data_IF_936482779944
#
_entry.id   IF_936482779944
#
_cell.length_a   1.000
_cell.length_b   1.000
_cell.length_c   1.000
_cell.angle_alpha   90.00
_cell.angle_beta   90.00
_cell.angle_gamma   90.00
#
_symmetry.space_group_name_H-M   'P 1'
#
loop_
_entity.id
_entity.type
_entity.pdbx_description
1 polymer ?
#
# COMPACT_ATOMS: atom_id res chain seq x y z
N UNK A 1 0.89 -2.45 -7.54
CA UNK A 1 1.20 -3.09 -6.84
C UNK A 1 0.57 -2.83 -5.90
N UNK A 2 -0.33 -3.86 -5.63
CA UNK A 2 -0.80 -3.38 -4.13
C UNK A 2 -2.14 -4.14 -3.98
N UNK A 3 -3.02 -3.74 -3.41
CA UNK A 3 -4.77 -4.24 -3.24
C UNK A 3 -5.20 -5.15 -4.42
N UNK A 4 -4.77 -4.82 -5.79
CA UNK A 4 -5.00 -5.68 -6.49
C UNK A 4 -4.70 -7.03 -6.99
N UNK A 5 -3.18 -7.11 -6.57
CA UNK A 5 -2.64 -7.87 -6.57
C UNK A 5 -2.87 -9.35 -5.50
N UNK A 6 -3.76 -9.01 -4.68
CA UNK A 6 -3.72 -9.87 -3.49
C UNK A 6 -5.41 -10.91 -3.21
N UNK A 7 -6.20 -10.19 -4.56
CA UNK A 7 -7.50 -11.09 -4.26
C UNK A 7 -7.17 -12.11 -4.91
N UNK A 8 -8.29 -13.21 -4.31
CA UNK A 8 -8.24 -14.43 -4.67
C UNK A 8 -9.42 -15.22 -5.45
N UNK A 9 -8.72 -15.24 -6.31
CA UNK A 9 -9.52 -15.46 -7.65
C UNK A 9 -10.34 -17.23 -7.39
N UNK A 10 -9.52 -18.05 -7.10
CA UNK A 10 -10.02 -19.27 -6.53
C UNK A 10 -10.53 -19.55 -4.84
N UNK A 11 -10.63 -18.47 -4.07
CA UNK A 11 -10.99 -18.05 -2.89
C UNK A 11 -9.22 -18.91 -1.77
N UNK A 12 -8.12 -19.35 -2.53
CA UNK A 12 -6.97 -20.44 -2.27
C UNK A 12 -5.75 -19.48 -2.65
N UNK A 13 -5.25 -19.20 -3.66
CA UNK A 13 -4.43 -18.42 -3.99
C UNK A 13 -4.43 -16.84 -4.30
N UNK A 14 -3.26 -15.90 -3.47
CA UNK A 14 -3.80 -14.91 -4.68
C UNK A 14 -3.43 -14.60 -5.78
N UNK A 15 -4.11 -13.53 -6.32
CA UNK A 15 -3.78 -13.42 -7.73
C UNK A 15 -2.53 -13.04 -8.56
N UNK A 16 -1.48 -12.78 -7.73
CA UNK A 16 0.18 -13.03 -7.88
C UNK A 16 0.85 -13.17 -6.67
N UNK A 17 1.67 -14.25 -7.03
CA UNK A 17 1.98 -15.14 -5.96
C UNK A 17 2.93 -13.63 -5.32
N UNK A 18 3.44 -14.42 -3.98
CA UNK A 18 4.23 -13.89 -3.42
C UNK A 18 5.56 -13.61 -3.66
N UNK A 19 6.06 -14.01 -4.28
CA UNK A 19 7.22 -14.38 -5.34
C UNK A 19 7.09 -13.47 -6.37
N UNK A 20 6.16 -13.90 -7.67
CA UNK A 20 5.99 -12.56 -8.44
C UNK A 20 5.66 -11.31 -8.17
N UNK A 21 5.10 -10.90 -6.75
CA UNK A 21 4.88 -9.84 -6.15
C UNK A 21 6.55 -8.96 -5.98
N UNK A 22 7.43 -10.13 -4.89
CA UNK A 22 8.72 -9.40 -4.89
C UNK A 22 9.46 -8.88 -6.23
N UNK A 23 9.38 -9.79 -6.85
CA UNK A 23 9.92 -9.51 -8.42
C UNK A 23 9.36 -8.84 -9.25
N UNK A 24 8.34 -7.95 -9.07
CA UNK A 24 7.54 -7.17 -9.33
C UNK A 24 7.90 -5.35 -8.88
N UNK A 25 8.05 -5.77 -7.43
CA UNK A 25 8.35 -4.52 -6.73
C UNK A 25 9.30 -4.05 -7.09
N UNK A 26 10.93 -5.04 -6.85
CA UNK A 26 12.46 -5.13 -7.40
C UNK A 26 12.59 -4.35 -7.87
N UNK A 27 11.78 -4.87 -9.14
CA UNK A 27 11.99 -4.65 -10.86
C UNK A 27 11.66 -2.89 -11.06
N UNK A 28 10.12 -2.22 -10.48
CA UNK A 28 9.79 -1.51 -10.65
C UNK A 28 10.82 -0.23 -9.65
N UNK A 29 10.76 -0.85 -8.66
CA UNK A 29 11.94 0.02 -7.36
C UNK A 29 13.09 0.57 -8.09
N UNK A 30 13.96 -0.71 -8.76
CA UNK A 30 15.36 -0.35 -9.21
C UNK A 30 15.19 0.26 -10.73
N UNK A 31 14.54 -0.07 -11.90
CA UNK A 31 13.97 1.06 -12.42
C UNK A 31 13.87 2.50 -12.24
N UNK A 32 13.23 2.89 -11.63
CA UNK A 32 12.94 4.00 -11.00
C UNK A 32 14.14 4.59 -10.36
N UNK A 33 14.90 3.96 -9.74
CA UNK A 33 15.98 4.25 -9.33
C UNK A 33 17.05 4.30 -10.18
N UNK A 34 17.34 3.35 -11.57
CA UNK A 34 17.84 3.54 -12.58
C UNK A 34 18.04 4.97 -13.23
N UNK A 35 16.35 5.48 -13.71
CA UNK A 35 16.19 6.03 -14.84
C UNK A 35 15.94 7.67 -13.73
N UNK A 36 15.45 7.78 -12.27
CA UNK A 36 15.56 8.73 -11.87
C UNK A 36 16.34 8.76 -10.35
N UNK A 37 17.95 8.65 -11.04
CA UNK A 37 18.61 8.72 -9.35
C UNK A 37 18.51 9.91 -7.95
N UNK A 38 17.88 11.08 -8.76
CA UNK A 38 17.66 12.00 -7.87
C UNK A 38 15.99 11.72 -7.27
N UNK A 39 15.42 11.26 -7.48
CA UNK A 39 13.65 10.96 -6.84
C UNK A 39 14.06 10.54 -5.65
N UNK A 40 13.41 11.17 -4.75
CA UNK A 40 12.80 10.62 -3.86
C UNK A 40 11.60 9.68 -3.77
N UNK A 41 12.04 8.45 -3.32
CA UNK A 41 10.81 7.28 -3.70
C UNK A 41 10.18 7.01 -2.53
N UNK A 42 9.21 7.07 -1.93
CA UNK A 42 7.93 6.58 -1.28
C UNK A 42 6.78 5.76 -1.49
N UNK A 43 6.81 4.51 -0.66
CA UNK A 43 5.98 3.57 -1.31
C UNK A 43 5.00 3.48 0.30
N UNK A 44 3.79 3.62 -0.41
CA UNK A 44 2.89 3.67 0.70
C UNK A 44 2.17 1.91 0.93
N UNK A 45 2.42 1.76 2.14
CA UNK A 45 1.78 0.16 1.91
C UNK A 45 0.52 0.04 2.13
N UNK A 46 -0.21 -1.02 1.85
CA UNK A 46 -1.88 -1.27 1.84
C UNK A 46 -2.55 -1.09 2.66
N UNK A 47 -3.65 -0.09 2.95
CA UNK A 47 -4.33 -0.49 3.79
C UNK A 47 -5.66 -1.46 4.13
N UNK A 48 -5.28 -1.84 5.38
CA UNK A 48 -6.51 -2.94 5.87
C UNK A 48 -7.97 -2.88 5.47
N UNK A 49 -8.44 -4.07 4.44
CA UNK A 49 -9.74 -4.44 4.34
C UNK A 49 -10.59 -4.64 5.42
N UNK A 50 -12.02 -3.76 5.10
CA UNK A 50 -13.16 -4.54 6.03
C UNK A 50 -13.55 -6.15 5.12
N UNK A 51 -13.46 -6.98 5.79
CA UNK A 51 -13.89 -8.28 5.42
C UNK A 51 -15.30 -8.76 5.48
N UNK A 52 -15.44 -7.76 6.40
CA UNK A 52 -17.42 -7.77 6.77
C UNK A 52 -17.89 -7.84 5.80
N UNK A 53 -17.48 -6.23 5.44
CA UNK A 53 -18.18 -5.53 4.60
C UNK A 53 -18.06 -5.72 2.69
N UNK A 54 -16.75 -6.13 3.25
CA UNK A 54 -16.62 -6.65 1.68
C UNK A 54 -17.43 -8.04 1.04
N UNK A 55 -17.94 -8.72 2.38
CA UNK A 55 -18.10 -9.91 1.75
C UNK A 55 -19.72 -9.82 1.38
N UNK A 56 -20.29 -8.49 1.97
CA UNK A 56 -21.48 -8.10 1.74
C UNK A 56 -21.67 -6.95 0.43
N UNK A 57 -20.28 -6.68 -0.15
CA UNK A 57 -20.53 -5.57 -1.14
C UNK A 57 -20.88 -6.63 -2.65
N UNK A 58 -21.85 -5.20 -3.12
CA UNK A 58 -22.20 -6.30 -4.44
C UNK A 58 -21.47 -6.36 -5.44
N UNK A 59 -20.25 -5.52 -5.48
CA UNK A 59 -19.35 -5.30 -6.35
C UNK A 59 -18.36 -5.99 -5.90
N UNK A 60 -17.86 -6.65 -4.63
CA UNK A 60 -16.11 -6.76 -4.15
C UNK A 60 -16.38 -7.94 -4.01
N UNK A 61 -18.01 -8.27 -3.17
CA UNK A 61 -18.12 -10.13 -2.52
C UNK A 61 -17.82 -11.01 -3.10
N UNK A 62 -17.04 -10.97 -4.24
CA UNK A 62 -16.80 -11.92 -5.23
C UNK A 62 -14.96 -11.66 -5.76
N UNK A 63 -14.67 -10.75 -4.90
CA UNK A 63 -13.08 -10.28 -4.67
C UNK A 63 -12.46 -9.97 -3.66
N UNK A 64 -12.31 -11.69 -2.68
CA UNK A 64 -12.18 -11.86 -1.76
C UNK A 64 -10.62 -10.78 -1.60
N UNK A 65 -10.53 -10.22 -0.50
CA UNK A 65 -9.34 -10.10 0.25
C UNK A 65 -9.39 -10.56 1.56
N UNK A 66 -8.01 -10.92 2.22
CA UNK A 66 -8.03 -11.21 3.67
C UNK A 66 -6.74 -10.03 4.00
N UNK A 67 -7.03 -10.17 5.34
CA UNK A 67 -5.90 -8.68 6.09
C UNK A 67 -4.59 -9.84 6.51
N UNK A 68 -4.80 -10.70 6.55
CA UNK A 68 -3.50 -11.83 6.74
C UNK A 68 -2.28 -11.99 5.53
N UNK A 69 -3.48 -11.51 3.80
CA UNK A 69 -2.67 -11.52 2.39
C UNK A 69 -2.42 -9.91 2.65
N UNK A 70 -2.65 -8.88 3.11
CA UNK A 70 -2.22 -8.14 2.91
C UNK A 70 -1.02 -7.09 3.39
N UNK A 71 -1.17 -8.32 4.94
CA UNK A 71 -0.23 -8.01 6.33
C UNK A 71 1.44 -8.65 5.61
N UNK A 72 1.12 -10.16 4.64
CA UNK A 72 2.13 -10.69 4.22
C UNK A 72 2.87 -9.95 2.83
N UNK A 73 1.77 -9.23 2.30
CA UNK A 73 2.61 -8.42 1.28
C UNK A 73 3.22 -7.14 1.73
N UNK A 74 2.55 -6.72 2.54
CA UNK A 74 3.15 -5.27 3.28
C UNK A 74 4.49 -5.88 3.47
N UNK A 75 4.94 -6.43 4.04
CA UNK A 75 5.97 -7.04 4.33
C UNK A 75 7.24 -7.59 3.36
N UNK A 76 6.96 -7.79 2.39
CA UNK A 76 7.58 -7.91 1.42
C UNK A 76 7.34 -6.47 0.49
N UNK A 77 7.14 -5.97 0.67
CA UNK A 77 6.59 -4.52 0.07
C UNK A 77 7.80 -3.78 0.90
N UNK A 78 7.65 -3.96 2.46
CA UNK A 78 8.35 -3.00 3.38
C UNK A 78 9.76 -3.52 3.05
N UNK A 79 10.49 -4.79 3.18
CA UNK A 79 11.50 -5.39 2.68
C UNK A 79 12.31 -4.90 1.37
N UNK A 80 11.17 -5.06 0.19
CA UNK A 80 12.38 -4.27 -1.20
C UNK A 80 12.05 -3.24 -1.48
N UNK A 81 10.90 -2.21 -0.86
CA UNK A 81 11.44 -0.95 -0.93
C UNK A 81 12.51 -0.14 -0.05
N UNK A 82 12.69 -0.80 1.36
CA UNK A 82 13.78 -0.60 1.97
C UNK A 82 15.52 -0.72 1.31
N UNK A 83 15.17 -2.05 0.66
CA UNK A 83 16.96 -2.55 0.20
C UNK A 83 16.72 -1.64 -0.98
N UNK A 84 16.18 -0.54 -1.86
CA UNK A 84 15.84 -0.06 -2.63
C UNK A 84 16.27 1.53 -2.39
N UNK A 85 16.57 1.93 -0.99
CA UNK A 85 16.43 2.89 -0.47
C UNK A 85 14.88 4.08 -0.82
N UNK A 86 13.78 3.49 -0.92
CA UNK A 86 12.61 4.20 -1.20
C UNK A 86 11.86 4.70 0.70
N UNK A 87 11.51 5.64 0.95
CA UNK A 87 10.86 5.88 2.18
C UNK A 87 9.35 4.97 2.10
N UNK A 88 9.57 4.24 3.35
CA UNK A 88 7.82 3.27 3.47
C UNK A 88 6.82 4.26 4.36
N UNK A 89 5.94 4.51 3.34
CA UNK A 89 4.63 5.33 4.39
C UNK A 89 3.76 4.55 5.14
N UNK A 90 3.56 4.14 6.46
CA UNK A 90 2.78 2.76 7.27
C UNK A 90 1.64 3.31 6.88
N UNK A 91 0.63 3.35 6.05
CA UNK A 91 -0.32 3.60 5.93
C UNK A 91 -1.70 2.32 6.29
N UNK A 92 -1.21 1.26 6.58
CA UNK A 92 -1.81 0.21 7.30
C UNK A 92 -2.33 0.63 8.19
N UNK A 93 -0.89 0.42 9.41
CA UNK A 93 -0.92 1.31 11.10
C UNK A 93 -1.96 2.62 10.98
N UNK A 94 -1.86 3.47 9.66
CA UNK A 94 -2.81 4.75 10.43
C UNK A 94 -4.05 4.47 10.03
N UNK A 95 -4.67 3.43 9.12
CA UNK A 95 -6.12 3.37 8.20
C UNK A 95 -6.79 2.66 9.32
N UNK A 96 -8.01 2.47 9.58
CA UNK A 96 -8.85 1.74 10.69
C UNK A 96 -10.19 1.51 10.26
N UNK A 97 -10.36 0.34 10.23
CA UNK A 97 -11.76 -0.05 10.29
C UNK A 97 -12.89 0.60 9.79
N UNK A 98 -13.02 1.36 10.49
CA UNK A 98 -14.83 2.62 10.45
C UNK A 98 -13.91 3.63 9.46
N UNK A 99 -12.32 3.92 8.98
CA UNK A 99 -12.08 4.41 8.29
C UNK A 99 -12.83 4.01 6.53
N UNK A 100 -13.27 3.13 6.29
CA UNK A 100 -13.70 2.18 5.07
C UNK A 100 -14.77 2.43 4.67
N UNK A 101 -15.15 2.27 3.64
CA UNK A 101 -16.71 2.19 3.13
C UNK A 101 -17.14 0.86 3.07
N UNK A 102 -18.36 1.15 3.32
CA UNK A 102 -19.73 -0.35 2.82
C UNK A 102 -19.04 -1.11 2.26
N UNK A 103 -18.17 -0.72 1.11
CA UNK A 103 -17.65 -1.94 0.06
C UNK A 103 -16.57 -2.64 0.58
N UNK A 104 -15.69 -2.27 1.54
CA UNK A 104 -15.13 -2.99 2.47
C UNK A 104 -13.80 -2.40 2.03
N UNK A 105 -13.06 -2.34 1.13
CA UNK A 105 -11.49 -2.08 0.77
C UNK A 105 -11.63 -0.53 0.31
N UNK A 106 -12.44 0.82 0.01
CA UNK A 106 -11.99 1.97 -0.63
C UNK A 106 -12.25 3.13 1.22
N UNK A 107 -11.88 3.70 1.27
CA UNK A 107 -11.79 4.74 1.84
C UNK A 107 -12.60 5.71 1.79
N UNK A 108 -13.44 5.93 3.19
CA UNK A 108 -14.73 6.71 2.90
C UNK A 108 -14.22 8.29 3.27
N UNK A 109 -15.52 9.06 2.64
CA UNK A 109 -14.77 10.53 2.73
C UNK A 109 -14.40 11.41 3.26
N UNK A 110 -14.51 11.24 4.81
CA UNK A 110 -13.43 11.82 5.44
C UNK A 110 -12.05 11.31 5.78
N UNK A 111 -12.57 10.30 5.55
CA UNK A 111 -11.24 9.17 5.76
C UNK A 111 -9.76 9.62 4.65
N UNK A 112 -10.84 9.78 3.34
CA UNK A 112 -9.38 9.79 2.11
C UNK A 112 -8.96 11.47 2.51
N UNK A 113 -9.42 12.02 2.67
CA UNK A 113 -9.03 13.87 3.25
C UNK A 113 -7.77 13.86 4.76
N UNK A 114 -8.12 12.88 5.48
CA UNK A 114 -7.61 12.22 6.53
C UNK A 114 -6.16 11.84 6.39
N UNK A 115 -6.07 10.65 5.44
CA UNK A 115 -5.05 10.38 4.84
C UNK A 115 -4.13 11.15 4.13
N UNK A 116 -5.10 11.71 3.01
CA UNK A 116 -4.23 12.76 2.40
C UNK A 116 -3.79 13.45 3.08
N UNK A 117 -4.19 14.18 4.10
CA UNK A 117 -3.32 15.32 4.88
C UNK A 117 -1.98 14.36 5.60
N UNK A 118 -2.51 13.46 6.02
CA UNK A 118 -1.16 12.47 6.72
C UNK A 118 0.09 12.54 5.83
N UNK A 119 -0.13 11.68 4.52
CA UNK A 119 0.90 11.69 3.40
C UNK A 119 1.23 13.12 3.33
N UNK A 120 0.78 14.24 3.16
CA UNK A 120 1.20 15.02 2.89
C UNK A 120 2.25 15.80 3.44
N UNK A 121 1.72 15.89 5.30
CA UNK A 121 2.71 16.01 6.35
C UNK A 121 4.00 15.16 6.28
N UNK A 122 3.95 13.70 6.08
CA UNK A 122 4.99 13.24 5.56
C UNK A 122 6.03 13.36 4.68
N UNK A 123 5.43 13.65 3.30
CA UNK A 123 6.40 14.18 2.27
C UNK A 123 6.45 15.77 2.48
N UNK A 124 6.28 16.61 3.43
CA UNK A 124 6.63 17.76 3.92
C UNK A 124 7.62 17.64 4.76
N UNK A 125 7.40 16.78 5.53
CA UNK A 125 8.78 16.98 6.49
C UNK A 125 9.69 16.28 5.76
N UNK A 126 9.87 15.42 4.72
CA UNK A 126 11.12 14.54 4.01
C UNK A 126 11.44 15.42 3.61
N UNK A 127 11.08 16.21 2.59
CA UNK A 127 11.23 17.51 1.59
C UNK A 127 11.85 18.47 2.40
N UNK A 128 11.31 19.14 3.49
CA UNK A 128 12.13 20.59 4.37
C UNK A 128 13.39 20.16 5.35
N UNK A 129 13.52 18.70 5.12
CA UNK A 129 15.16 18.17 5.94
C UNK A 129 16.25 18.39 5.17
N UNK A 130 15.96 19.07 4.14
CA UNK A 130 17.47 19.18 3.17
C UNK A 130 17.67 20.56 2.95
N UNK A 131 17.08 22.24 3.89
CA UNK A 131 17.67 23.23 4.15
C UNK A 131 18.54 23.42 4.87
N UNK A 132 19.27 22.96 5.74
CA UNK A 132 20.37 23.14 6.76
C UNK A 132 21.74 22.80 6.34
N UNK A 133 22.21 21.85 5.47
CA UNK A 133 23.68 21.79 5.14
C UNK A 133 23.90 22.21 3.54
N UNK A 134 24.36 23.97 3.15
CA UNK A 134 25.44 24.28 2.15
C UNK A 134 26.12 25.05 2.90
#
# INVERSE_FOLDING_TARGET
MGLHDIYLPDEKTCAVSPEEYRENLDFIAGFLHKKFPQAKIFFALTTPVNEESQKSSPTYGRLVRRNTDVQKYNEIAREVMKAHGATVVDLHSFVTRDMIQADGIHLNKEAQQTVGTHVAEILKGALSSKSATE
#
